data_IF_289648305499
#
_entry.id   IF_289648305499
#
_cell.length_a   1.000
_cell.length_b   1.000
_cell.length_c   1.000
_cell.angle_alpha   90.00
_cell.angle_beta   90.00
_cell.angle_gamma   90.00
#
_symmetry.space_group_name_H-M   'P 1'
#
loop_
_entity.id
_entity.type
_entity.pdbx_description
1 polymer ?
#
# COMPACT_ATOMS: atom_id res chain seq x y z
N UNK A 1 4.59 -3.13 5.47
CA UNK A 1 5.37 -2.57 4.34
C UNK A 1 6.59 -4.05 4.14
N UNK A 2 7.61 -4.04 5.36
CA UNK A 2 8.36 -5.13 5.59
C UNK A 2 7.66 -6.45 5.26
N UNK A 3 6.58 -6.88 5.49
CA UNK A 3 5.94 -7.95 5.04
C UNK A 3 5.47 -8.29 3.70
N UNK A 4 5.73 -6.56 3.30
CA UNK A 4 5.59 -6.90 1.23
C UNK A 4 7.11 -7.17 0.84
N UNK A 5 8.01 -6.84 1.39
CA UNK A 5 9.21 -6.42 0.58
C UNK A 5 10.22 -7.86 0.77
N UNK A 6 9.70 -8.26 2.13
CA UNK A 6 10.69 -9.27 2.78
C UNK A 6 12.31 -8.50 3.19
N UNK A 7 12.28 -7.44 2.58
CA UNK A 7 13.88 -6.60 3.21
C UNK A 7 14.13 -5.76 3.77
N UNK A 8 15.02 -5.57 4.97
CA UNK A 8 15.34 -4.51 5.87
C UNK A 8 15.71 -3.29 5.19
N UNK A 9 16.16 -3.42 3.99
CA UNK A 9 16.80 -2.16 3.07
C UNK A 9 16.30 -2.34 1.69
N UNK A 10 15.67 -0.92 1.37
CA UNK A 10 15.01 -1.31 -0.21
C UNK A 10 15.93 -0.06 -0.99
N UNK A 11 15.61 0.15 -2.22
CA UNK A 11 16.20 1.36 -3.20
C UNK A 11 15.46 1.17 -3.76
N UNK A 12 14.43 2.62 -3.50
CA UNK A 12 13.03 3.34 -4.48
C UNK A 12 13.63 4.65 -4.94
N UNK A 13 12.36 5.41 -5.72
CA UNK A 13 12.77 6.25 -6.75
C UNK A 13 12.14 7.44 -5.57
N UNK A 14 12.98 8.60 -5.93
CA UNK A 14 12.35 9.86 -5.49
C UNK A 14 12.36 10.83 -6.06
N UNK A 15 10.60 11.91 -6.04
CA UNK A 15 10.72 12.53 -6.87
C UNK A 15 9.26 14.02 -6.37
N UNK A 16 10.08 14.86 -5.01
CA UNK A 16 9.64 15.77 -4.19
C UNK A 16 10.50 16.44 -3.98
N UNK A 17 10.00 17.81 -3.08
CA UNK A 17 11.12 18.81 -2.68
C UNK A 17 10.79 18.93 -0.66
N UNK A 18 9.33 17.94 -0.82
CA UNK A 18 8.84 18.54 1.10
C UNK A 18 9.53 17.12 1.64
N UNK A 19 9.94 17.15 2.92
CA UNK A 19 9.87 16.65 3.86
C UNK A 19 9.10 16.48 4.76
N UNK A 20 9.81 14.79 5.77
CA UNK A 20 8.67 15.13 6.85
C UNK A 20 9.64 16.17 8.34
N UNK A 21 8.62 17.21 8.93
CA UNK A 21 9.44 18.33 9.53
C UNK A 21 9.15 16.92 11.21
N UNK A 22 10.67 16.94 11.63
CA UNK A 22 11.13 15.97 13.00
C UNK A 22 10.34 16.52 13.72
N UNK A 23 10.37 18.26 14.30
CA UNK A 23 9.34 18.38 15.09
C UNK A 23 7.82 18.17 15.21
N UNK A 24 7.27 17.31 14.48
CA UNK A 24 5.97 16.82 14.99
C UNK A 24 6.11 15.06 15.38
N UNK A 25 7.76 15.12 15.41
CA UNK A 25 7.80 13.50 14.59
C UNK A 25 6.90 12.27 16.12
N UNK A 26 7.26 13.18 17.23
CA UNK A 26 6.68 12.93 19.18
C UNK A 26 5.23 12.61 19.11
N UNK A 27 5.02 13.89 18.52
CA UNK A 27 3.34 14.15 18.26
C UNK A 27 2.58 12.75 17.41
N UNK A 28 2.76 12.89 16.10
CA UNK A 28 2.29 11.95 15.67
C UNK A 28 2.87 10.20 16.01
N UNK A 29 4.05 10.30 16.51
CA UNK A 29 4.26 8.85 17.23
C UNK A 29 3.18 8.35 18.54
N UNK A 30 2.95 9.40 19.64
CA UNK A 30 1.92 9.78 20.36
C UNK A 30 0.51 9.53 19.79
N UNK A 31 0.25 9.67 18.79
CA UNK A 31 -0.98 9.62 18.06
C UNK A 31 -1.32 8.29 17.60
N UNK A 32 -0.45 7.50 17.41
CA UNK A 32 -0.30 6.17 17.16
C UNK A 32 0.46 5.98 15.70
N UNK A 33 0.20 6.97 15.23
CA UNK A 33 1.02 6.95 14.09
C UNK A 33 2.48 5.58 14.02
N UNK A 34 2.93 5.35 12.96
CA UNK A 34 3.86 4.41 13.01
C UNK A 34 5.10 4.53 12.05
N UNK A 35 6.22 5.12 12.39
CA UNK A 35 7.28 5.29 11.28
C UNK A 35 7.72 3.92 11.11
N UNK A 36 7.65 3.22 9.70
CA UNK A 36 8.41 1.84 9.03
C UNK A 36 9.33 2.52 8.76
N UNK A 37 9.56 3.15 7.95
CA UNK A 37 10.75 3.14 7.21
C UNK A 37 11.63 4.49 7.18
N UNK A 38 12.84 4.93 7.11
CA UNK A 38 13.37 6.17 7.30
C UNK A 38 14.39 5.85 6.36
N UNK A 39 15.15 7.13 6.05
CA UNK A 39 16.31 7.17 4.98
C UNK A 39 17.41 6.36 5.51
N UNK A 40 18.64 6.21 4.76
CA UNK A 40 20.16 5.07 5.81
C UNK A 40 20.27 5.85 6.26
N UNK A 41 20.74 7.01 6.24
CA UNK A 41 20.85 8.20 7.68
C UNK A 41 20.32 8.28 8.48
N UNK A 42 19.15 7.95 8.75
CA UNK A 42 17.86 8.19 9.85
C UNK A 42 17.45 9.65 9.71
N UNK A 43 17.51 10.05 8.62
CA UNK A 43 17.16 11.93 9.09
C UNK A 43 15.85 12.02 8.88
N UNK A 44 15.60 11.28 7.62
CA UNK A 44 14.34 11.23 6.67
C UNK A 44 13.19 10.11 7.14
N UNK A 45 12.06 10.90 7.10
CA UNK A 45 11.01 9.38 7.56
C UNK A 45 10.31 9.59 6.20
N UNK A 46 10.45 7.80 5.64
CA UNK A 46 10.19 7.93 4.19
C UNK A 46 8.67 6.78 4.10
N UNK A 47 8.30 6.18 5.51
CA UNK A 47 7.39 5.35 5.41
C UNK A 47 6.69 5.75 6.47
N UNK A 48 5.40 5.59 6.34
CA UNK A 48 4.43 5.54 7.68
C UNK A 48 3.41 4.51 7.28
N UNK A 49 2.65 3.77 9.05
CA UNK A 49 1.46 2.75 9.08
C UNK A 49 0.71 3.64 10.00
N UNK A 50 0.02 2.79 9.54
CA UNK A 50 -1.15 2.85 11.11
C UNK A 50 -1.89 1.90 11.27
N UNK A 51 -0.93 1.32 12.24
CA UNK A 51 -1.43 -0.05 12.94
C UNK A 51 -3.31 -0.90 13.01
N UNK A 52 -3.61 0.02 13.16
CA UNK A 52 -5.18 0.01 13.58
C UNK A 52 -5.86 -0.10 12.74
N UNK A 53 -5.65 0.27 11.07
CA UNK A 53 -6.06 0.06 10.19
C UNK A 53 -6.02 -1.13 9.31
N UNK A 54 -6.79 -1.65 8.70
CA UNK A 54 -6.29 -3.55 7.77
C UNK A 54 -5.64 -3.06 6.82
N UNK A 55 -5.30 -2.03 6.63
CA UNK A 55 -4.17 -1.95 5.38
C UNK A 55 -3.69 -0.33 5.07
N UNK A 56 -2.95 0.38 6.17
CA UNK A 56 -2.61 1.57 5.32
C UNK A 56 -1.07 2.03 5.66
N UNK A 57 -0.34 2.00 4.35
CA UNK A 57 1.14 2.84 4.13
C UNK A 57 1.09 3.87 3.14
N UNK A 58 1.69 4.95 3.79
CA UNK A 58 2.12 5.76 3.26
C UNK A 58 3.98 5.71 2.84
N UNK A 59 3.97 6.16 1.76
CA UNK A 59 5.54 6.41 1.42
C UNK A 59 6.14 7.51 0.71
N UNK A 60 6.67 8.16 0.74
CA UNK A 60 7.58 9.06 0.23
C UNK A 60 8.17 8.67 -1.42
N UNK A 61 8.61 7.76 -1.19
CA UNK A 61 9.43 7.52 -2.90
C UNK A 61 8.34 6.92 -3.81
N UNK A 62 8.28 6.76 -5.07
CA UNK A 62 7.44 6.37 -6.17
C UNK A 62 7.62 4.77 -6.79
N UNK A 63 6.39 4.25 -5.97
CA UNK A 63 6.78 2.62 -6.10
C UNK A 63 6.35 2.91 -7.65
N UNK A 64 5.66 3.14 -8.17
CA UNK A 64 5.06 2.75 -9.56
C UNK A 64 6.42 2.70 -10.47
N UNK A 65 7.47 3.55 -10.14
CA UNK A 65 8.91 3.49 -11.13
C UNK A 65 9.66 2.51 -11.01
N UNK A 66 9.36 1.34 -9.76
CA UNK A 66 10.06 -0.35 -9.55
C UNK A 66 9.34 -1.04 -9.85
N UNK A 67 7.49 -0.59 -9.73
CA UNK A 67 6.99 -1.75 -10.87
C UNK A 67 7.33 -2.37 -12.20
N UNK A 68 7.02 -3.48 -12.03
CA UNK A 68 7.39 -4.20 -13.49
C UNK A 68 6.04 -4.95 -14.03
N UNK A 69 5.40 -5.37 -14.88
CA UNK A 69 4.49 -5.74 -15.70
C UNK A 69 4.57 -7.53 -15.15
N UNK A 70 5.32 -7.78 -14.95
CA UNK A 70 5.58 -9.47 -14.64
C UNK A 70 5.25 -9.40 -12.93
N UNK A 71 5.92 -9.07 -12.58
CA UNK A 71 5.96 -8.93 -10.77
C UNK A 71 5.22 -7.92 -10.04
N UNK A 72 4.80 -6.68 -10.88
CA UNK A 72 4.24 -5.77 -9.92
C UNK A 72 4.97 -4.97 -8.95
N UNK A 73 4.99 -4.02 -8.05
CA UNK A 73 5.81 -3.85 -6.95
C UNK A 73 4.91 -4.26 -5.90
N UNK A 74 5.80 -4.61 -4.61
CA UNK A 74 5.81 -5.70 -3.59
C UNK A 74 4.21 -4.45 -2.74
N UNK A 75 4.17 -3.44 -2.65
CA UNK A 75 3.55 -2.32 -2.10
C UNK A 75 1.88 -2.29 -2.54
N UNK A 76 1.81 -2.98 -3.83
CA UNK A 76 0.84 -2.78 -4.64
C UNK A 76 0.03 -4.05 -4.76
N UNK A 77 0.76 -5.18 -5.01
CA UNK A 77 0.68 -6.13 -4.39
C UNK A 77 -0.47 -6.28 -3.22
N UNK A 78 0.32 -6.33 -2.60
CA UNK A 78 0.28 -6.17 -0.56
C UNK A 78 -1.05 -5.28 -0.82
N UNK A 79 -1.26 -4.02 -1.35
CA UNK A 79 -2.68 -3.20 -1.26
C UNK A 79 -3.75 -3.90 -1.88
N UNK A 80 -3.60 -4.69 -3.12
CA UNK A 80 -4.85 -5.22 -3.42
C UNK A 80 -5.24 -6.69 -2.75
N UNK A 81 -4.17 -7.42 -2.38
CA UNK A 81 -4.67 -8.67 -1.64
C UNK A 81 -5.32 -7.92 -0.05
N UNK A 82 -4.99 -7.15 0.52
CA UNK A 82 -5.77 -6.46 1.63
C UNK A 82 -7.07 -5.76 1.49
N UNK A 83 -7.14 -5.51 -0.11
CA UNK A 83 -8.66 -4.93 -0.14
C UNK A 83 -9.65 -6.07 -0.60
N UNK A 84 -9.07 -7.19 -1.72
CA UNK A 84 -9.83 -8.24 -1.23
C UNK A 84 -10.15 -9.39 -0.15
N UNK A 85 -9.06 -9.28 0.39
CA UNK A 85 -9.71 -9.73 1.92
C UNK A 85 -10.67 -8.97 2.64
N UNK A 86 -10.81 -7.42 2.73
CA UNK A 86 -11.60 -6.80 3.63
C UNK A 86 -12.89 -7.08 2.22
N UNK A 87 -13.19 -7.14 1.11
CA UNK A 87 -13.83 -7.63 0.36
C UNK A 87 -15.02 -8.89 1.22
N UNK A 88 -14.38 -9.87 1.04
CA UNK A 88 -14.84 -11.11 1.89
C UNK A 88 -15.17 -10.70 2.97
N UNK A 89 -14.52 -10.03 4.28
CA UNK A 89 -15.10 -10.04 5.39
C UNK A 89 -16.10 -9.32 5.69
N UNK A 90 -16.24 -8.51 4.63
CA UNK A 90 -17.68 -7.45 4.65
C UNK A 90 -18.83 -8.27 3.75
N UNK A 91 -18.47 -9.09 3.22
CA UNK A 91 -19.60 -10.11 2.59
C UNK A 91 -19.84 -11.00 3.97
N UNK A 92 -18.94 -11.92 4.43
CA UNK A 92 -19.63 -12.41 5.67
C UNK A 92 -20.03 -11.69 6.99
N UNK A 93 -19.73 -10.57 7.10
CA UNK A 93 -20.64 -9.75 8.21
C UNK A 93 -21.74 -9.23 7.71
N UNK A 94 -22.25 -9.41 6.49
CA UNK A 94 -23.63 -9.07 5.81
C UNK A 94 -23.19 -7.63 5.36
N UNK A 95 -22.57 -6.91 5.44
CA UNK A 95 -22.10 -5.27 5.62
C UNK A 95 -22.65 -5.17 4.05
N UNK A 96 -22.35 -6.06 3.04
CA UNK A 96 -22.96 -5.90 1.33
C UNK A 96 -23.89 -6.85 1.25
N UNK A 97 -24.71 -6.35 1.65
CA UNK A 97 -26.09 -6.78 1.30
C UNK A 97 -26.41 -6.15 -0.03
N UNK A 98 -26.46 -7.14 -1.24
CA UNK A 98 -26.77 -6.20 -2.69
C UNK A 98 -26.46 -5.95 -3.82
N UNK A 99 -24.85 -5.23 -3.44
CA UNK A 99 -24.26 -5.36 -4.80
C UNK A 99 -22.97 -6.26 -5.26
N UNK A 100 -23.53 -6.86 -6.05
CA UNK A 100 -22.77 -7.55 -7.30
C UNK A 100 -23.13 -8.83 -7.45
N UNK A 101 -24.13 -9.45 -7.57
CA UNK A 101 -24.04 -10.50 -8.56
C UNK A 101 -23.67 -9.69 -10.15
N UNK A 102 -22.30 -10.00 -10.13
CA UNK A 102 -21.87 -9.45 -11.67
C UNK A 102 -20.36 -10.65 -11.90
N UNK A 103 -20.80 -11.94 -11.25
CA UNK A 103 -19.80 -12.78 -11.58
C UNK A 103 -19.64 -13.26 -13.09
N UNK A 104 -20.35 -12.47 -14.34
CA UNK A 104 -20.45 -13.37 -15.47
C UNK A 104 -19.14 -12.51 -15.53
N UNK A 105 -17.94 -14.03 -16.36
CA UNK A 105 -16.82 -13.89 -17.36
C UNK A 105 -16.80 -13.34 -18.23
N UNK A 106 -15.89 -11.71 -18.53
CA UNK A 106 -15.96 -10.82 -19.41
C UNK A 106 -15.50 -11.52 -20.41
N UNK A 107 -16.31 -12.35 -21.41
CA UNK A 107 -15.77 -12.95 -22.27
C UNK A 107 -15.10 -11.94 -23.85
N UNK A 108 -13.92 -11.43 -23.99
CA UNK A 108 -13.68 -10.65 -25.05
C UNK A 108 -13.37 -11.51 -26.31
N UNK A 109 -14.16 -11.54 -26.91
CA UNK A 109 -13.81 -12.14 -28.60
C UNK A 109 -12.86 -11.24 -29.72
N UNK A 110 -12.01 -11.63 -29.57
CA UNK A 110 -11.00 -10.81 -30.57
C UNK A 110 -11.26 -11.15 -32.19
N UNK A 111 -12.34 -9.89 -33.05
CA UNK A 111 -12.57 -10.05 -33.97
C UNK A 111 -11.36 -9.76 -34.74
N UNK A 112 -10.32 -10.18 -35.59
CA UNK A 112 -9.00 -10.18 -36.59
C UNK A 112 -10.01 -9.62 -38.12
N UNK A 113 -9.85 -8.37 -38.75
CA UNK A 113 -10.44 -7.96 -39.41
C UNK A 113 -9.41 -8.08 -40.91
#
# INVERSE_FOLDING_TARGET
TYECYGEREIVERHRHRYEFNNDYLETFTAAGLKLAGKSVDGMLVEVIEVPNHPWFVGCQFHPEFTSTPREGHPLFTGFILAAITRHKERLSNGELGNTLDNTQPITATTEIA
#
